data_IF_332346060250
#
_entry.id   IF_332346060250
#
_cell.length_a   1.000
_cell.length_b   1.000
_cell.length_c   1.000
_cell.angle_alpha   90.00
_cell.angle_beta   90.00
_cell.angle_gamma   90.00
#
_symmetry.space_group_name_H-M   'P 1'
#
loop_
_entity.id
_entity.type
_entity.pdbx_description
1 polymer ?
#
# COMPACT_ATOMS: atom_id res chain seq x y z
N UNK A 1 16.78 -16.34 4.21
CA UNK A 1 16.55 -14.91 4.81
C UNK A 1 15.19 -14.98 3.84
N UNK A 2 14.17 -14.74 4.30
CA UNK A 2 13.02 -14.67 3.40
C UNK A 2 12.76 -13.49 3.11
N UNK A 3 11.97 -12.92 2.38
CA UNK A 3 11.27 -11.86 1.38
C UNK A 3 10.45 -11.03 2.84
N UNK A 4 11.14 -10.93 4.12
CA UNK A 4 10.13 -10.28 5.04
C UNK A 4 11.60 -8.88 4.78
N UNK A 5 12.60 -9.02 4.32
CA UNK A 5 13.34 -8.05 4.11
C UNK A 5 13.35 -6.84 3.00
N UNK A 6 11.79 -7.35 2.00
CA UNK A 6 11.56 -6.51 0.89
C UNK A 6 10.48 -5.54 1.56
N UNK A 7 9.71 -5.98 2.57
CA UNK A 7 9.18 -4.72 3.18
C UNK A 7 10.11 -3.78 4.22
N UNK A 8 10.58 -4.41 4.61
CA UNK A 8 11.46 -3.40 5.57
C UNK A 8 12.14 -2.48 4.89
N UNK A 9 12.88 -2.30 3.52
CA UNK A 9 13.28 -2.22 2.65
C UNK A 9 12.53 -0.65 1.89
N UNK A 10 11.42 -1.54 1.81
CA UNK A 10 10.40 -0.40 1.01
C UNK A 10 9.88 0.61 2.13
N UNK A 11 9.73 0.25 3.63
CA UNK A 11 9.70 1.39 4.76
C UNK A 11 11.02 1.99 5.11
N UNK A 12 12.03 2.08 4.45
CA UNK A 12 13.34 2.48 4.25
C UNK A 12 13.46 3.34 3.36
N UNK A 13 13.26 3.31 2.09
CA UNK A 13 12.86 4.28 0.99
C UNK A 13 11.75 4.89 1.29
N UNK A 14 10.68 4.87 1.95
CA UNK A 14 9.50 5.63 1.97
C UNK A 14 9.80 6.81 3.16
N UNK A 15 10.63 6.35 4.76
CA UNK A 15 11.39 7.04 5.11
C UNK A 15 12.74 8.37 4.64
N UNK A 16 13.24 7.66 4.12
CA UNK A 16 14.17 8.43 2.71
C UNK A 16 13.38 9.45 1.97
N UNK A 17 12.20 8.85 0.75
CA UNK A 17 11.68 9.66 0.51
C UNK A 17 10.94 10.74 1.16
N UNK A 18 10.45 10.78 2.37
CA UNK A 18 9.55 11.87 3.12
C UNK A 18 10.98 12.60 3.73
N UNK A 19 12.15 12.43 3.57
CA UNK A 19 12.80 13.04 4.22
C UNK A 19 13.44 13.95 3.29
N UNK A 20 13.41 13.81 2.31
CA UNK A 20 14.06 14.29 1.23
C UNK A 20 15.41 13.54 0.09
N UNK A 21 15.68 12.52 1.16
CA UNK A 21 16.52 11.77 0.34
C UNK A 21 15.72 10.84 -0.74
N UNK A 22 15.73 11.96 -1.97
CA UNK A 22 15.28 10.91 -3.20
C UNK A 22 16.54 9.93 -3.82
N UNK A 23 17.30 9.81 -3.96
CA UNK A 23 18.46 8.89 -4.26
C UNK A 23 18.57 7.73 -3.37
N UNK A 24 18.65 7.86 -2.07
CA UNK A 24 18.85 6.89 -1.30
C UNK A 24 17.18 6.05 -1.17
N UNK A 25 16.48 7.02 -1.33
CA UNK A 25 15.06 5.81 -1.27
C UNK A 25 15.07 5.28 -2.38
N UNK A 26 15.36 5.65 -3.64
CA UNK A 26 15.50 4.95 -5.14
C UNK A 26 16.07 4.09 -5.39
N UNK A 27 17.66 3.62 -4.70
CA UNK A 27 18.51 2.77 -4.12
C UNK A 27 17.94 1.98 -3.76
N UNK A 28 17.53 2.17 -1.92
CA UNK A 28 16.52 1.14 -1.07
C UNK A 28 15.63 0.27 -2.10
N UNK A 29 14.75 0.96 -3.06
CA UNK A 29 13.27 0.25 -3.12
C UNK A 29 13.86 -0.52 -4.60
N UNK A 30 14.95 -0.16 -5.55
CA UNK A 30 15.73 -1.12 -6.59
C UNK A 30 15.70 -2.37 -5.94
N UNK A 31 17.03 -2.26 -5.14
CA UNK A 31 17.22 -3.28 -3.88
C UNK A 31 16.53 -4.39 -3.76
N UNK A 32 15.52 -3.68 -2.89
CA UNK A 32 14.41 -4.36 -2.57
C UNK A 32 13.48 -5.37 -3.62
N UNK A 33 13.74 -4.62 -5.00
CA UNK A 33 12.79 -5.18 -5.80
C UNK A 33 13.55 -6.35 -6.79
N UNK A 34 14.89 -6.17 -6.51
CA UNK A 34 16.01 -7.47 -7.01
C UNK A 34 16.28 -8.55 -6.46
N UNK A 35 15.83 -7.96 -5.03
CA UNK A 35 15.71 -9.23 -3.32
C UNK A 35 14.57 -10.07 -3.73
N UNK A 36 13.43 -9.47 -4.10
CA UNK A 36 11.87 -9.82 -4.50
C UNK A 36 11.51 -10.51 -5.60
N UNK A 37 11.76 -10.48 -7.21
CA UNK A 37 11.71 -10.77 -7.87
C UNK A 37 11.91 -11.99 -8.27
N UNK A 38 12.99 -12.67 -7.64
CA UNK A 38 13.39 -13.91 -7.53
C UNK A 38 12.13 -14.91 -7.12
N UNK A 39 11.76 -14.61 -5.98
CA UNK A 39 11.10 -14.93 -4.76
C UNK A 39 9.67 -15.28 -5.88
N UNK A 40 9.40 -14.20 -6.45
CA UNK A 40 8.08 -14.29 -7.06
C UNK A 40 8.14 -15.02 -7.93
N UNK A 41 9.20 -15.40 -8.77
CA UNK A 41 9.02 -16.67 -9.82
C UNK A 41 8.74 -17.66 -9.24
N UNK A 42 9.37 -18.09 -7.98
CA UNK A 42 9.21 -19.34 -7.27
C UNK A 42 7.38 -19.20 -6.75
N UNK A 43 7.13 -18.59 -6.31
CA UNK A 43 5.73 -17.78 -5.89
C UNK A 43 4.93 -17.01 -6.11
N UNK A 44 4.65 -17.52 -7.64
CA UNK A 44 3.89 -16.78 -8.54
C UNK A 44 2.32 -15.70 -7.62
N UNK A 45 1.82 -16.86 -7.08
CA UNK A 45 0.23 -16.57 -6.13
C UNK A 45 0.80 -16.13 -4.90
N UNK A 46 1.89 -15.77 -4.39
CA UNK A 46 2.25 -15.07 -3.08
C UNK A 46 1.38 -13.72 -3.04
N UNK A 47 0.20 -12.94 -2.46
CA UNK A 47 -0.19 -12.09 -2.38
C UNK A 47 0.49 -11.00 -0.84
N UNK A 48 1.66 -11.67 -0.26
CA UNK A 48 2.28 -10.70 0.37
C UNK A 48 3.69 -9.93 -0.49
N UNK A 49 4.32 -11.22 -1.35
CA UNK A 49 5.41 -10.50 -2.42
C UNK A 49 4.68 -10.10 -3.23
N UNK A 50 3.16 -10.03 -3.91
CA UNK A 50 2.79 -9.34 -4.64
C UNK A 50 2.61 -7.92 -4.56
N UNK A 51 1.89 -7.79 -3.25
CA UNK A 51 1.82 -6.54 -2.47
C UNK A 51 3.04 -5.51 -2.11
N UNK A 52 4.13 -6.01 -1.69
CA UNK A 52 5.49 -5.59 -1.61
C UNK A 52 6.30 -5.15 -2.68
N UNK A 53 5.85 -5.70 -4.03
CA UNK A 53 6.28 -5.50 -5.21
C UNK A 53 5.41 -4.15 -5.44
N UNK A 54 4.47 -4.33 -5.44
CA UNK A 54 3.47 -3.50 -6.00
C UNK A 54 3.92 -1.75 -5.26
N UNK A 55 4.24 -1.79 -3.83
CA UNK A 55 4.33 -0.61 -3.49
C UNK A 55 5.61 -0.10 -3.58
N UNK A 56 7.05 -1.04 -3.66
CA UNK A 56 8.43 -0.47 -4.18
C UNK A 56 8.06 0.02 -5.75
N UNK A 57 7.48 -0.74 -6.71
CA UNK A 57 7.06 -0.29 -8.31
C UNK A 57 6.28 1.00 -8.28
N UNK A 58 5.78 1.44 -6.80
CA UNK A 58 5.30 2.98 -6.67
C UNK A 58 6.24 3.41 -6.34
N UNK A 59 7.06 3.46 -5.58
CA UNK A 59 8.26 4.24 -5.31
C UNK A 59 9.07 4.70 -6.74
N UNK A 60 9.46 3.34 -6.75
CA UNK A 60 10.27 3.36 -8.12
C UNK A 60 9.57 4.05 -9.34
N UNK A 61 8.20 4.79 -9.36
CA UNK A 61 7.81 5.40 -10.63
C UNK A 61 6.88 4.51 -11.63
N UNK A 62 7.01 3.39 -11.37
CA UNK A 62 6.41 2.03 -12.18
C UNK A 62 5.11 2.21 -12.13
N UNK A 63 4.38 2.63 -12.12
CA UNK A 63 2.63 2.94 -12.17
C UNK A 63 1.92 1.57 -12.58
N UNK A 64 2.65 1.60 -13.84
CA UNK A 64 1.38 0.60 -14.24
C UNK A 64 2.51 -1.24 -13.86
N UNK A 65 3.08 -1.51 -12.90
CA UNK A 65 3.46 -2.67 -12.50
C UNK A 65 2.83 -2.22 -11.15
N UNK A 66 3.15 -1.19 -10.37
CA UNK A 66 2.38 -1.05 -9.23
C UNK A 66 0.98 -1.46 -8.79
N UNK A 67 -0.25 -0.82 -10.36
CA UNK A 67 -1.34 -1.32 -10.32
C UNK A 67 -1.39 -2.75 -10.48
N UNK A 68 -0.83 -3.16 -11.72
CA UNK A 68 -1.08 -4.77 -11.81
C UNK A 68 -0.90 -6.04 -10.67
N UNK A 69 0.22 -5.13 -9.94
CA UNK A 69 0.84 -6.43 -8.68
C UNK A 69 -0.43 -6.34 -7.33
N UNK A 70 -1.21 -4.83 -7.69
CA UNK A 70 -1.80 -5.07 -6.27
C UNK A 70 -3.16 -5.78 -6.76
N UNK A 71 -3.82 -5.26 -7.69
CA UNK A 71 -4.71 -6.46 -8.37
C UNK A 71 -4.45 -7.88 -8.80
N UNK A 72 -3.13 -8.15 -8.91
CA UNK A 72 -3.31 -9.43 -8.46
C UNK A 72 -3.16 -9.94 -7.35
N UNK A 73 -2.30 -8.99 -5.98
CA UNK A 73 -2.48 -9.88 -4.74
C UNK A 73 -3.96 -9.60 -4.51
N UNK A 74 -5.14 -8.48 -4.81
CA UNK A 74 -6.29 -9.28 -4.45
C UNK A 74 -7.20 -10.05 -4.89
N UNK A 75 -6.58 -10.24 -6.32
CA UNK A 75 -6.91 -11.76 -7.22
C UNK A 75 -6.97 -13.43 -6.44
N UNK A 76 -5.81 -12.92 -5.55
CA UNK A 76 -5.23 -14.19 -4.62
C UNK A 76 -5.90 -14.48 -3.64
N UNK A 77 -6.44 -13.39 -3.18
CA UNK A 77 -7.12 -13.55 -1.55
C UNK A 77 -8.36 -12.17 -1.79
N UNK A 78 -9.37 -12.63 -2.37
CA UNK A 78 -10.54 -12.18 -2.40
C UNK A 78 -11.67 -12.02 -1.07
N UNK A 79 -11.40 -10.87 -0.69
CA UNK A 79 -12.48 -10.64 0.27
C UNK A 79 -13.78 -11.83 1.11
N UNK A 80 -14.16 -12.06 -0.65
CA UNK A 80 -15.11 -13.14 -0.02
C UNK A 80 -14.72 -14.22 -0.09
N UNK A 81 -13.67 -14.72 0.03
CA UNK A 81 -13.07 -16.02 0.85
C UNK A 81 -12.33 -15.45 2.27
N UNK A 82 -11.40 -14.38 2.34
CA UNK A 82 -10.97 -14.49 3.60
C UNK A 82 -11.63 -12.92 3.79
N UNK A 83 -12.37 -12.19 4.99
CA UNK A 83 -12.73 -11.56 5.34
C UNK A 83 -11.92 -10.89 6.49
N UNK A 84 -10.79 -11.41 7.13
CA UNK A 84 -9.96 -10.81 7.89
C UNK A 84 -8.70 -10.25 7.02
N UNK A 85 -8.15 -11.44 6.13
CA UNK A 85 -6.96 -11.44 5.76
C UNK A 85 -7.18 -10.73 4.16
N UNK A 86 -8.19 -10.94 3.54
CA UNK A 86 -8.43 -10.02 1.60
C UNK A 86 -8.58 -8.87 2.01
N UNK A 87 -8.76 -8.13 2.86
CA UNK A 87 -8.72 -6.65 3.24
C UNK A 87 -7.33 -5.88 2.95
N UNK A 88 -6.05 -6.92 3.01
CA UNK A 88 -4.87 -6.19 3.58
C UNK A 88 -3.87 -5.72 1.94
N UNK A 89 -4.75 -6.81 0.96
CA UNK A 89 -4.37 -5.99 -0.75
C UNK A 89 -5.03 -4.84 -0.90
N UNK A 90 -6.30 -4.93 -0.51
CA UNK A 90 -6.89 -3.51 -0.90
C UNK A 90 -6.33 -2.07 0.36
N UNK A 91 -5.90 -2.46 1.10
CA UNK A 91 -4.69 -1.05 2.24
C UNK A 91 -3.81 -0.83 1.43
N UNK A 92 -2.96 -1.75 0.50
CA UNK A 92 -2.08 -1.70 -0.52
C UNK A 92 -2.32 -1.04 -1.58
N UNK A 93 -3.78 -1.29 -2.53
CA UNK A 93 -3.80 -0.69 -3.41
C UNK A 93 -4.44 0.52 -3.31
N UNK A 94 -4.66 1.38 -2.00
CA UNK A 94 -5.62 2.70 -1.87
C UNK A 94 -3.93 3.31 -1.78
N UNK A 95 -2.83 2.75 -1.50
CA UNK A 95 -1.59 3.77 -1.13
C UNK A 95 -1.24 3.55 -2.05
N UNK A 96 -0.59 2.75 -3.17
CA UNK A 96 -0.70 3.05 -4.49
C UNK A 96 -1.46 3.83 -5.40
N UNK A 97 -2.78 3.92 -5.40
CA UNK A 97 -3.65 4.34 -6.14
C UNK A 97 -3.72 5.74 -5.46
N UNK A 98 -3.64 6.58 -4.44
CA UNK A 98 -3.57 7.55 -4.09
C UNK A 98 -1.97 8.33 -4.57
N UNK A 99 -0.81 7.46 -4.54
CA UNK A 99 0.40 7.69 -4.80
C UNK A 99 0.62 8.48 -6.42
N UNK A 100 -0.27 7.82 -6.97
CA UNK A 100 -0.04 7.39 -8.39
C UNK A 100 -1.25 8.21 -9.29
N UNK A 101 -1.51 9.06 -8.57
CA UNK A 101 -3.32 9.88 -8.80
C UNK A 101 -4.29 9.34 -9.32
N UNK A 102 -4.68 8.28 -8.98
CA UNK A 102 -5.70 7.56 -9.15
C UNK A 102 -7.06 7.25 -7.77
N UNK A 103 -7.05 8.85 -7.86
CA UNK A 103 -7.58 9.48 -6.60
C UNK A 103 -9.18 8.86 -6.57
N UNK A 104 -10.03 8.59 -7.38
CA UNK A 104 -11.40 8.08 -7.67
C UNK A 104 -10.80 6.23 -7.07
N UNK A 105 -10.28 5.46 -7.44
CA UNK A 105 -9.94 4.51 -7.12
C UNK A 105 -9.34 4.47 -5.62
N UNK A 106 -8.49 4.97 -5.09
CA UNK A 106 -8.02 5.28 -3.82
C UNK A 106 -9.01 5.47 -2.64
N UNK A 107 -9.65 6.59 -2.88
CA UNK A 107 -11.12 7.29 -2.32
C UNK A 107 -12.25 6.10 -2.32
N UNK A 108 -12.26 5.06 -3.22
CA UNK A 108 -13.54 4.44 -3.67
C UNK A 108 -12.89 3.15 -2.45
N UNK A 109 -11.40 2.54 -2.16
CA UNK A 109 -10.96 1.11 -1.55
C UNK A 109 -11.18 2.11 -0.37
N UNK A 110 -10.50 3.13 0.04
CA UNK A 110 -10.87 3.97 1.40
C UNK A 110 -12.07 3.36 2.27
N UNK A 111 -13.27 4.25 1.21
CA UNK A 111 -14.43 3.61 1.85
C UNK A 111 -14.89 2.75 2.63
N UNK A 112 -14.40 2.01 1.49
CA UNK A 112 -14.69 0.30 1.62
C UNK A 112 -13.42 -0.30 2.82
N UNK A 113 -12.76 0.01 3.33
CA UNK A 113 -12.06 -0.21 4.15
C UNK A 113 -12.04 -0.09 5.20
N UNK A 114 -12.30 1.53 5.66
CA UNK A 114 -12.75 2.21 6.68
C UNK A 114 -14.32 1.75 7.10
N UNK A 115 -15.32 0.64 6.38
CA UNK A 115 -16.45 0.27 6.86
C UNK A 115 -16.52 -1.43 7.38
N UNK A 116 -15.43 -1.89 7.55
CA UNK A 116 -14.63 -3.29 7.86
C UNK A 116 -13.66 -3.21 8.47
N UNK A 117 -13.83 -4.75 9.74
CA UNK A 117 -12.88 -4.56 10.28
C UNK A 117 -11.70 -5.76 9.57
N UNK A 118 -10.38 -5.09 9.63
CA UNK A 118 -9.70 -5.85 9.26
C UNK A 118 -8.07 -6.44 9.76
N UNK A 119 -6.71 -7.07 9.21
CA UNK A 119 -5.58 -7.18 9.69
C UNK A 119 -4.74 -6.17 8.50
N UNK A 120 -4.12 -5.39 9.04
CA UNK A 120 -3.36 -4.72 8.18
C UNK A 120 -1.97 -5.23 7.52
N UNK A 121 -2.22 -5.15 6.25
CA UNK A 121 -1.08 -5.52 5.46
C UNK A 121 0.61 -5.72 5.86
N UNK A 122 1.11 -4.81 6.73
CA UNK A 122 2.34 -4.55 6.67
C UNK A 122 2.43 -4.42 8.56
N UNK A 123 3.38 -5.42 8.78
CA UNK A 123 3.76 -5.94 10.68
C UNK A 123 3.80 -4.60 11.27
N UNK A 124 4.15 -3.60 10.52
CA UNK A 124 4.34 -2.12 11.58
C UNK A 124 3.21 -1.26 11.46
N UNK A 125 2.13 -1.54 11.12
CA UNK A 125 1.15 -0.84 10.83
C UNK A 125 0.00 -1.63 11.07
N UNK A 126 -1.50 -0.60 11.87
CA UNK A 126 -2.09 -1.15 12.34
C UNK A 126 -3.28 -0.63 11.56
N UNK A 127 -4.47 -1.63 11.13
CA UNK A 127 -5.59 -0.87 9.97
C UNK A 127 -5.64 0.67 9.81
N UNK A 128 -6.08 0.96 8.82
CA UNK A 128 -6.50 2.22 8.60
C UNK A 128 -7.41 2.28 8.91
N UNK A 129 -7.30 4.33 9.56
CA UNK A 129 -8.44 4.79 10.39
C UNK A 129 -8.38 6.25 9.99
N UNK A 130 -9.27 7.01 10.10
CA UNK A 130 -9.19 8.24 9.93
C UNK A 130 -8.31 8.87 10.25
N UNK A 131 -8.12 8.49 11.30
CA UNK A 131 -6.81 9.60 12.42
C UNK A 131 -5.86 9.13 11.78
N UNK A 132 -5.47 8.24 11.03
CA UNK A 132 -4.11 7.85 10.13
C UNK A 132 -3.99 8.35 9.03
N UNK A 133 -5.29 8.37 8.31
CA UNK A 133 -5.60 8.66 7.14
C UNK A 133 -5.04 10.31 7.13
N UNK A 134 -5.27 11.22 8.04
CA UNK A 134 -5.04 12.18 8.36
C UNK A 134 -3.36 12.59 8.58
N UNK A 135 -2.37 11.34 9.06
CA UNK A 135 -1.51 11.51 9.73
C UNK A 135 -0.08 11.17 8.43
N UNK A 136 -0.69 9.89 7.38
CA UNK A 136 0.02 9.19 6.72
C UNK A 136 0.31 9.94 5.69
N UNK A 137 1.78 10.39 5.37
CA UNK A 137 1.85 11.44 4.10
C UNK A 137 1.68 10.33 2.53
N UNK A 138 1.36 9.50 2.85
CA UNK A 138 1.47 8.55 1.54
C UNK A 138 -0.13 8.96 0.79
N UNK A 139 -0.74 9.69 1.83
CA UNK A 139 -2.53 10.14 0.84
C UNK A 139 -2.44 11.55 1.02
N UNK A 140 -0.89 12.60 1.44
CA UNK A 140 -1.37 13.60 1.06
C UNK A 140 -1.93 14.06 -0.21
N UNK A 141 -1.54 13.15 -1.78
CA UNK A 141 -2.34 13.63 -2.87
C UNK A 141 -3.65 13.98 -2.47
N UNK A 142 -4.44 13.32 -1.28
CA UNK A 142 -5.72 13.45 -1.30
C UNK A 142 -6.11 14.22 -0.16
N UNK A 143 -5.38 14.96 -0.01
CA UNK A 143 -5.56 15.64 0.98
C UNK A 143 -6.79 16.99 0.69
N UNK A 144 -6.96 17.34 -0.65
CA UNK A 144 -8.27 18.31 -1.10
C UNK A 144 -8.61 17.82 -1.74
N UNK A 145 -9.34 16.58 -1.66
CA UNK A 145 -10.30 16.31 -2.32
C UNK A 145 -11.62 16.18 -1.12
N UNK A 146 -12.57 16.87 -1.36
CA UNK A 146 -13.69 16.83 -0.27
C UNK A 146 -14.36 15.71 -0.15
N UNK A 147 -14.13 14.58 -1.02
CA UNK A 147 -14.33 13.24 -0.23
C UNK A 147 -13.33 12.50 1.00
N UNK A 148 -12.31 12.59 0.53
CA UNK A 148 -11.15 12.20 1.31
C UNK A 148 -11.36 13.09 2.65
N UNK A 149 -12.00 14.58 2.85
CA UNK A 149 -12.39 14.91 4.14
C UNK A 149 -13.33 14.67 4.66
N UNK A 150 -14.18 14.19 3.77
CA UNK A 150 -15.60 13.44 4.61
C UNK A 150 -14.66 12.19 5.33
N UNK A 151 -13.94 11.28 4.70
CA UNK A 151 -13.48 10.54 5.68
C UNK A 151 -12.61 10.22 6.71
N UNK A 152 -11.75 11.32 6.72
CA UNK A 152 -11.61 11.89 7.71
C UNK A 152 -11.79 12.40 9.14
N UNK A 153 -13.23 13.07 8.67
CA UNK A 153 -13.48 13.60 9.08
C UNK A 153 -14.59 13.27 10.34
N UNK A 154 -15.09 11.72 9.42
CA UNK A 154 -16.18 10.98 10.18
C UNK A 154 -15.94 10.06 11.81
N UNK A 155 -14.70 10.32 12.13
CA UNK A 155 -13.61 9.90 13.59
C UNK A 155 -14.38 10.74 14.84
N UNK A 156 -14.95 12.26 14.11
CA UNK A 156 -15.14 13.03 15.41
C UNK A 156 -16.22 13.25 15.86
N UNK A 157 -17.18 12.32 15.68
CA UNK A 157 -18.51 12.07 16.28
C UNK A 157 -18.67 10.75 16.97
N UNK A 158 -17.45 9.62 17.33
CA UNK A 158 -17.97 9.14 18.90
C UNK A 158 -17.45 9.44 19.97
#
# INVERSE_FOLDING_TARGET
MGYYNGELRFWLGWAQEVAGDHAAARESWSQARSELEPFLKEQPENFVLLGDLALISMGLGDNVAALTLAERAIAMIPIEKDALTGPRPLDILARVAARIGEHDRAISTLTKLLSIPYEAPLAANPPLTPALLRMDPMFDPLRKDPRFQKLIAASAQK
#
